data_IF_994702276058
#
_entry.id   IF_994702276058
#
_cell.length_a   1.000
_cell.length_b   1.000
_cell.length_c   1.000
_cell.angle_alpha   90.00
_cell.angle_beta   90.00
_cell.angle_gamma   90.00
#
_symmetry.space_group_name_H-M   'P 1'
#
loop_
_entity.id
_entity.type
_entity.pdbx_description
1 polymer ?
#
# COMPACT_ATOMS: atom_id res chain seq x y z
N UNK A 1 -3.45 11.42 -15.09
CA UNK A 1 -2.02 11.16 -14.94
C UNK A 1 -1.05 12.31 -14.04
N UNK A 2 -0.60 12.47 -13.17
CA UNK A 2 -0.04 13.45 -12.21
C UNK A 2 1.78 13.83 -13.00
N UNK A 3 2.37 14.49 -13.24
CA UNK A 3 3.61 14.42 -13.60
C UNK A 3 4.13 13.83 -12.00
N UNK A 4 6.06 13.66 -12.26
CA UNK A 4 6.71 13.32 -11.13
C UNK A 4 6.39 14.62 -10.17
N UNK A 5 6.91 15.65 -10.61
CA UNK A 5 7.30 16.86 -10.33
C UNK A 5 5.64 16.95 -9.01
N UNK A 6 4.20 17.00 -9.60
CA UNK A 6 3.59 16.98 -9.01
C UNK A 6 3.29 16.03 -7.84
N UNK A 7 3.67 14.94 -8.08
CA UNK A 7 3.95 13.78 -7.01
C UNK A 7 4.71 13.99 -6.05
N UNK A 8 5.77 14.62 -6.04
CA UNK A 8 6.83 14.91 -5.43
C UNK A 8 6.62 16.30 -4.22
N UNK A 9 5.75 16.92 -4.50
CA UNK A 9 4.93 17.96 -4.62
C UNK A 9 4.06 17.98 -3.34
N UNK A 10 3.06 16.69 -3.89
CA UNK A 10 2.41 16.50 -2.73
C UNK A 10 2.58 15.68 -1.41
N UNK A 11 4.02 14.94 -1.04
CA UNK A 11 4.64 14.71 -0.37
C UNK A 11 5.49 15.91 0.53
N UNK A 12 5.62 16.83 -0.49
CA UNK A 12 6.59 18.30 0.42
C UNK A 12 5.65 18.77 1.01
N UNK A 13 4.27 19.31 0.86
CA UNK A 13 3.21 19.98 1.01
C UNK A 13 2.52 19.20 2.71
N UNK A 14 2.50 17.84 2.18
CA UNK A 14 1.67 17.29 2.71
C UNK A 14 2.66 16.78 4.50
N UNK A 15 3.76 16.32 4.04
CA UNK A 15 4.81 16.27 5.43
C UNK A 15 4.90 17.48 5.77
N UNK A 16 5.48 19.25 5.53
CA UNK A 16 5.60 19.87 5.67
C UNK A 16 4.26 20.55 6.85
N UNK A 17 3.02 20.26 5.98
CA UNK A 17 1.94 20.33 7.00
C UNK A 17 1.66 19.89 8.58
N UNK A 18 1.87 18.49 7.90
CA UNK A 18 1.63 17.32 9.20
C UNK A 18 2.98 17.91 9.97
N UNK A 19 3.93 17.93 9.80
CA UNK A 19 5.03 18.27 11.15
C UNK A 19 4.64 19.35 11.38
N UNK A 20 4.27 20.74 10.98
CA UNK A 20 3.60 21.95 11.63
C UNK A 20 2.71 21.72 12.39
N UNK A 21 1.45 21.02 11.55
CA UNK A 21 0.17 21.32 12.75
C UNK A 21 0.69 20.40 14.13
N UNK A 22 1.49 18.79 13.95
CA UNK A 22 1.48 17.72 14.68
C UNK A 22 3.07 18.01 14.69
N UNK A 23 3.45 18.42 15.89
CA UNK A 23 5.18 18.22 16.61
C UNK A 23 5.30 17.16 16.56
N UNK A 24 7.08 16.33 15.89
CA UNK A 24 6.96 14.89 16.47
C UNK A 24 6.31 14.06 15.82
N UNK A 25 5.05 13.85 14.99
CA UNK A 25 5.06 13.36 13.93
C UNK A 25 5.84 12.79 12.85
N UNK A 26 5.95 11.69 12.48
CA UNK A 26 6.42 11.29 11.69
C UNK A 26 5.27 10.28 10.18
N UNK A 27 5.42 10.69 9.35
CA UNK A 27 4.94 10.16 8.08
C UNK A 27 5.64 9.16 7.73
N UNK A 28 5.45 7.76 8.14
CA UNK A 28 6.68 6.58 7.31
C UNK A 28 5.22 6.01 6.72
N UNK A 29 4.18 6.10 6.51
CA UNK A 29 3.06 5.53 5.95
C UNK A 29 2.79 6.05 4.25
N UNK A 30 2.24 5.56 3.55
CA UNK A 30 1.25 6.77 2.50
C UNK A 30 -0.15 5.51 2.32
N UNK A 31 -0.70 6.11 2.71
CA UNK A 31 -2.41 5.75 2.13
C UNK A 31 -2.86 5.98 1.12
N UNK A 32 -2.77 5.51 -0.08
CA UNK A 32 -3.02 5.20 -1.07
C UNK A 32 -4.24 4.81 -1.84
N UNK A 33 -4.99 4.16 -0.84
CA UNK A 33 -5.77 2.69 -1.51
C UNK A 33 -6.17 3.05 -3.16
N UNK A 34 -7.25 4.29 -3.27
CA UNK A 34 -8.33 4.08 -4.38
C UNK A 34 -7.43 4.89 -5.58
N UNK A 35 -6.11 4.38 -5.98
CA UNK A 35 -6.10 4.94 -7.56
C UNK A 35 -5.87 3.92 -8.02
N UNK A 36 -6.33 3.51 -9.78
CA UNK A 36 -5.98 2.89 -10.35
C UNK A 36 -5.05 1.91 -10.96
N UNK A 37 -3.88 3.13 -10.68
CA UNK A 37 -2.23 2.60 -11.07
C UNK A 37 -1.56 3.36 -10.97
N UNK A 38 -0.21 3.35 -10.36
CA UNK A 38 0.78 4.27 -10.17
C UNK A 38 1.85 4.47 -10.57
N UNK A 39 2.94 5.24 -10.99
CA UNK A 39 4.13 4.73 -11.62
C UNK A 39 5.22 3.82 -11.03
N UNK A 40 5.96 3.56 -11.84
CA UNK A 40 6.69 2.49 -11.45
C UNK A 40 8.09 3.21 -10.71
N UNK A 41 7.96 4.70 -10.87
CA UNK A 41 9.02 5.49 -9.75
C UNK A 41 8.59 5.81 -8.58
N UNK A 42 7.04 5.32 -8.28
CA UNK A 42 6.42 5.48 -7.04
C UNK A 42 7.60 4.66 -5.90
N UNK A 43 7.83 3.74 -5.20
CA UNK A 43 8.68 3.36 -4.54
C UNK A 43 9.88 4.16 -4.34
N UNK A 44 10.54 4.89 -5.56
CA UNK A 44 12.24 6.03 -5.43
C UNK A 44 11.59 7.40 -4.82
N UNK A 45 10.18 7.83 -5.32
CA UNK A 45 9.38 9.21 -4.83
C UNK A 45 9.55 8.88 -3.70
N UNK A 46 8.54 7.70 -2.87
CA UNK A 46 8.66 7.23 -1.21
C UNK A 46 9.48 7.48 -0.99
N UNK A 47 10.89 6.50 -1.22
CA UNK A 47 11.56 6.98 -0.63
C UNK A 47 12.60 7.92 0.04
N UNK A 48 12.84 8.64 -1.39
CA UNK A 48 13.52 9.83 -1.06
C UNK A 48 12.54 10.85 -0.10
N UNK A 49 11.29 10.73 -0.16
CA UNK A 49 10.02 11.80 0.40
C UNK A 49 10.52 10.85 2.51
N UNK A 50 10.95 9.93 2.53
CA UNK A 50 11.26 9.41 3.56
C UNK A 50 10.09 8.60 3.98
N UNK A 51 9.41 8.27 3.19
CA UNK A 51 8.36 7.42 3.52
C UNK A 51 8.62 5.73 3.09
N UNK A 52 8.17 4.75 3.93
CA UNK A 52 9.20 3.41 3.76
C UNK A 52 7.98 2.40 3.45
N UNK A 53 6.53 2.76 3.94
CA UNK A 53 5.59 1.67 3.59
C UNK A 53 4.56 1.85 2.82
N UNK A 54 3.53 1.28 1.96
CA UNK A 54 2.84 2.12 1.35
C UNK A 54 1.63 1.02 1.60
N UNK A 55 0.35 1.69 2.17
CA UNK A 55 -0.88 0.62 2.36
C UNK A 55 -1.80 0.82 0.62
N UNK A 56 -2.38 -0.17 0.19
CA UNK A 56 -3.27 0.26 -1.23
C UNK A 56 -3.91 -1.16 -1.99
N UNK A 57 -4.86 -1.21 -2.79
CA UNK A 57 -5.44 -1.93 -2.91
C UNK A 57 -5.63 -1.59 -4.31
N UNK A 58 -6.12 -2.61 -5.21
CA UNK A 58 -6.70 -3.63 -6.82
C UNK A 58 -5.29 -4.07 -6.83
N UNK A 59 -4.52 -4.08 -6.36
CA UNK A 59 -3.32 -5.42 -6.51
C UNK A 59 -3.21 -6.44 -5.66
N UNK A 60 -2.29 -7.80 -5.95
CA UNK A 60 -2.31 -9.05 -5.36
C UNK A 60 -2.81 -8.81 -3.56
N UNK A 61 -2.97 -9.37 -2.93
CA UNK A 61 -3.39 -9.74 -1.15
C UNK A 61 -2.20 -10.01 -0.76
N UNK A 62 -1.32 -8.84 0.06
CA UNK A 62 -0.29 -9.71 0.44
C UNK A 62 0.11 -8.71 1.23
N UNK A 63 1.68 -8.87 2.14
CA UNK A 63 2.53 -8.10 2.08
C UNK A 63 4.16 -8.31 1.21
N UNK A 64 4.78 -7.35 0.35
CA UNK A 64 5.75 -7.63 -0.15
C UNK A 64 6.64 -6.49 -0.42
N UNK A 65 8.08 -6.27 -0.70
CA UNK A 65 8.25 -5.57 -1.43
C UNK A 65 8.36 -4.97 -2.40
N UNK A 66 8.03 -3.21 -2.62
CA UNK A 66 7.84 -3.18 -4.53
C UNK A 66 8.94 -2.05 -4.93
N UNK A 67 9.54 -2.97 -5.85
CA UNK A 67 10.91 -2.01 -6.61
C UNK A 67 11.16 -1.05 -7.39
N UNK A 68 10.99 0.13 -7.37
CA UNK A 68 11.65 1.13 -8.82
C UNK A 68 12.73 0.20 -9.50
N UNK A 69 12.48 1.09 -10.58
CA UNK A 69 13.63 0.33 -11.64
C UNK A 69 15.54 0.79 -11.33
N UNK A 70 15.40 1.77 -10.46
CA UNK A 70 16.26 2.28 -9.70
C UNK A 70 16.97 1.31 -8.25
N UNK A 71 16.30 0.56 -7.74
CA UNK A 71 16.43 -0.61 -6.95
C UNK A 71 16.01 0.29 -5.63
N UNK A 72 15.59 1.01 -5.72
CA UNK A 72 14.91 1.52 -4.52
C UNK A 72 13.77 0.97 -4.19
N UNK A 73 12.81 0.50 -3.13
CA UNK A 73 11.74 -0.34 -2.17
C UNK A 73 11.06 0.60 -1.57
N UNK A 74 9.75 -0.10 -1.53
CA UNK A 74 9.44 0.13 0.09
C UNK A 74 8.18 -1.13 0.28
N UNK A 75 7.96 -1.13 1.62
CA UNK A 75 6.90 -2.63 2.01
C UNK A 75 5.58 -2.23 1.64
N UNK A 76 4.90 -2.94 1.25
CA UNK A 76 3.28 -2.82 0.81
C UNK A 76 2.79 -3.82 1.55
N UNK A 77 1.32 -3.40 1.70
CA UNK A 77 0.38 -4.15 2.65
C UNK A 77 -0.90 -3.53 1.42
N UNK A 78 -1.54 -4.82 1.01
CA UNK A 78 -2.56 -4.53 0.39
C UNK A 78 -3.73 -5.61 0.79
N UNK A 79 -4.89 -5.33 1.21
CA UNK A 79 -5.79 -6.48 1.61
C UNK A 79 -6.73 -7.13 0.33
N UNK A 80 -6.29 -6.50 -1.17
CA UNK A 80 -6.58 -7.25 -2.27
C UNK A 80 -7.70 -5.83 -2.69
N UNK A 81 -8.79 -5.71 -2.07
CA UNK A 81 -9.91 -4.46 -1.46
C UNK A 81 -10.00 -3.42 -0.93
N UNK A 82 -9.78 -2.27 -0.96
CA UNK A 82 -9.63 -1.35 0.70
C UNK A 82 -11.11 -2.00 1.47
N UNK A 83 -12.43 -2.19 0.99
CA UNK A 83 -13.46 -2.38 1.58
C UNK A 83 -13.53 -3.93 2.33
N UNK A 84 -12.61 -4.45 1.95
CA UNK A 84 -12.31 -6.07 2.34
C UNK A 84 -12.83 -6.37 3.88
N UNK A 85 -12.09 -5.55 4.27
CA UNK A 85 -12.81 -5.59 6.08
C UNK A 85 -14.15 -5.36 6.44
N UNK A 86 -15.07 -4.75 5.24
CA UNK A 86 -16.24 -4.78 5.73
C UNK A 86 -17.32 -5.79 5.40
N UNK A 87 -16.55 -7.20 4.78
CA UNK A 87 -17.01 -7.87 4.65
C UNK A 87 -17.38 -9.22 5.76
N UNK A 88 -17.10 -8.48 7.02
CA UNK A 88 -16.64 -9.79 8.66
C UNK A 88 -16.98 -8.46 9.29
N UNK A 89 -17.07 -6.78 9.07
CA UNK A 89 -16.92 -6.60 10.13
C UNK A 89 -18.57 -5.88 10.26
N UNK A 90 -18.77 -5.90 9.44
CA UNK A 90 -20.67 -5.35 9.46
C UNK A 90 -21.36 -6.35 9.72
N UNK A 91 -20.62 -7.80 10.19
CA UNK A 91 -21.78 -9.22 10.01
C UNK A 91 -22.19 -9.35 11.82
N UNK A 92 -22.80 -10.05 12.02
CA UNK A 92 -23.18 -10.84 13.57
C UNK A 92 -21.47 -11.42 13.98
N UNK A 93 -21.09 -11.59 14.93
CA UNK A 93 -19.81 -12.12 15.58
C UNK A 93 -19.66 -13.63 14.88
N UNK A 94 -20.64 -14.09 15.07
CA UNK A 94 -20.38 -15.41 14.25
C UNK A 94 -19.86 -15.63 13.06
N UNK A 95 -20.64 -14.68 12.30
CA UNK A 95 -20.33 -15.04 10.70
C UNK A 95 -19.04 -14.01 10.62
N UNK A 96 -18.63 -13.17 11.17
CA UNK A 96 -17.61 -11.85 11.12
C UNK A 96 -16.14 -12.81 11.18
N UNK A 97 -16.11 -13.34 12.45
CA UNK A 97 -15.35 -14.51 12.71
C UNK A 97 -15.15 -15.32 11.69
N UNK A 98 -15.92 -16.47 11.30
CA UNK A 98 -15.56 -17.22 10.07
C UNK A 98 -15.19 -16.62 8.72
N UNK A 99 -15.78 -15.26 8.30
CA UNK A 99 -15.03 -14.59 7.42
C UNK A 99 -14.09 -14.25 7.88
N UNK A 100 -13.34 -13.58 9.06
CA UNK A 100 -11.79 -12.99 9.20
C UNK A 100 -11.24 -14.84 9.16
N UNK A 101 -11.59 -15.64 9.39
CA UNK A 101 -11.19 -17.06 9.36
C UNK A 101 -10.58 -17.59 8.00
N UNK A 102 -11.49 -17.20 6.89
CA UNK A 102 -11.60 -17.33 5.31
C UNK A 102 -10.71 -16.45 4.82
N UNK A 103 -10.33 -15.30 5.07
CA UNK A 103 -9.55 -14.02 4.86
C UNK A 103 -8.13 -14.33 5.21
N UNK A 104 -7.82 -15.09 6.93
CA UNK A 104 -6.01 -15.37 6.92
C UNK A 104 -6.04 -16.69 6.35
N UNK A 105 -6.65 -17.61 5.90
CA UNK A 105 -6.66 -18.63 5.00
C UNK A 105 -6.00 -18.43 3.90
N UNK A 106 -6.79 -17.28 2.90
CA UNK A 106 -6.40 -16.81 1.53
C UNK A 106 -5.26 -15.81 1.56
N UNK A 107 -4.74 -15.26 2.56
CA UNK A 107 -3.61 -14.17 3.10
C UNK A 107 -2.46 -14.77 2.70
N UNK A 108 -1.53 -14.81 1.87
CA UNK A 108 -0.24 -15.20 1.92
C UNK A 108 0.24 -14.91 2.70
N UNK A 109 1.05 -16.14 3.01
CA UNK A 109 1.88 -16.39 4.44
C UNK A 109 3.20 -15.59 3.79
N UNK A 110 3.21 -14.51 4.48
CA UNK A 110 4.67 -13.53 4.10
C UNK A 110 5.82 -14.08 4.82
N UNK A 111 5.69 -14.63 6.06
CA UNK A 111 6.53 -14.71 6.92
C UNK A 111 7.15 -16.36 6.32
N UNK A 112 6.73 -17.19 5.15
CA UNK A 112 7.55 -18.29 5.15
C UNK A 112 8.15 -18.56 3.97
N UNK A 113 8.16 -17.08 3.22
CA UNK A 113 8.74 -16.86 2.18
C UNK A 113 9.46 -15.28 2.29
N UNK A 114 10.70 -15.00 2.34
CA UNK A 114 11.34 -13.34 2.60
C UNK A 114 11.56 -13.34 1.21
N UNK A 115 11.90 -14.28 0.15
CA UNK A 115 11.95 -13.90 -1.14
C UNK A 115 10.69 -13.77 -2.01
N UNK A 116 9.75 -12.44 -1.65
CA UNK A 116 9.00 -12.26 -2.23
C UNK A 116 8.80 -11.74 -3.72
N UNK A 117 7.97 -12.04 -4.87
CA UNK A 117 8.09 -11.47 -6.10
C UNK A 117 9.00 -10.10 -5.91
N UNK A 118 9.54 -9.69 -6.47
CA UNK A 118 9.89 -8.04 -7.00
C UNK A 118 8.86 -7.68 -8.15
N UNK A 119 7.78 -7.20 -7.15
CA UNK A 119 6.42 -6.85 -8.06
C UNK A 119 7.08 -5.45 -8.33
N UNK A 120 7.05 -5.26 -9.84
CA UNK A 120 7.14 -4.26 -10.82
C UNK A 120 5.56 -3.97 -11.17
N UNK A 121 5.36 -3.41 -10.71
CA UNK A 121 3.80 -2.62 -10.74
C UNK A 121 3.12 -2.78 -11.96
N UNK A 122 2.50 -3.70 -12.80
CA UNK A 122 1.78 -3.44 -13.97
C UNK A 122 0.19 -3.69 -13.77
N UNK A 123 -0.48 -2.16 -13.39
CA UNK A 123 -1.40 -2.13 -13.28
C UNK A 123 -2.09 -3.06 -12.55
N UNK A 124 -3.69 -3.06 -12.14
CA UNK A 124 -4.63 -3.68 -11.27
C UNK A 124 -5.12 -4.80 -12.55
N UNK A 125 -4.76 -6.26 -11.72
CA UNK A 125 -5.64 -7.79 -12.40
C UNK A 125 -7.31 -7.39 -12.56
N UNK A 126 -7.53 -6.34 -11.75
CA UNK A 126 -8.94 -6.25 -12.16
C UNK A 126 -9.38 -4.87 -12.94
N UNK A 127 -8.68 -4.54 -13.66
CA UNK A 127 -8.88 -3.49 -14.85
C UNK A 127 -8.64 -4.24 -16.27
N UNK A 128 -8.38 -5.53 -16.29
CA UNK A 128 -8.32 -6.61 -17.03
C UNK A 128 -9.52 -7.48 -17.69
#
# INVERSE_FOLDING_TARGET
MQSGEALVRQFYFGKRWVEREFPGARQRTYWNVDVPGRTLQMPQILKKCGVDHLMYSRHQLGIYDWFAPDGSSVRVYTPGHYTRAAQFLHKNINLGINKFVDFMEEFPDYRKNPAQPRVVGMLSAEDM
#
